data_IF_238409363931
#
_entry.id   IF_238409363931
#
_cell.length_a   1.000
_cell.length_b   1.000
_cell.length_c   1.000
_cell.angle_alpha   90.00
_cell.angle_beta   90.00
_cell.angle_gamma   90.00
#
_symmetry.space_group_name_H-M   'P 1'
#
loop_
_entity.id
_entity.type
_entity.pdbx_description
1 polymer ?
#
# COMPACT_ATOMS: atom_id res chain seq x y z
N UNK A 1 2.88 -3.69 -2.61
CA UNK A 1 3.82 -5.28 -2.64
C UNK A 1 3.95 -5.30 -3.91
N UNK A 2 5.62 -6.36 -4.28
CA UNK A 2 5.82 -6.62 -5.85
C UNK A 2 6.00 -8.29 -5.52
N UNK A 3 5.24 -8.67 -6.74
CA UNK A 3 5.25 -10.44 -6.21
C UNK A 3 6.50 -10.49 -7.86
N UNK A 4 7.54 -11.26 -7.48
CA UNK A 4 8.48 -11.43 -8.63
C UNK A 4 8.56 -13.42 -8.97
N UNK A 5 8.96 -13.68 -9.84
CA UNK A 5 8.85 -15.32 -10.35
C UNK A 5 9.68 -15.06 -11.99
N UNK A 6 10.26 -16.05 -12.39
CA UNK A 6 11.30 -16.33 -13.93
C UNK A 6 12.48 -16.47 -13.80
N UNK A 7 13.17 -16.16 -14.45
CA UNK A 7 14.89 -16.67 -14.63
C UNK A 7 15.34 -15.53 -13.59
N UNK A 8 16.03 -16.33 -12.79
CA UNK A 8 17.27 -15.38 -12.43
C UNK A 8 19.08 -15.31 -12.26
N UNK A 9 18.92 -15.66 -13.69
CA UNK A 9 20.40 -15.88 -14.13
C UNK A 9 21.19 -14.31 -13.81
N UNK A 10 20.33 -13.68 -13.86
CA UNK A 10 20.96 -12.52 -13.66
C UNK A 10 21.13 -11.87 -12.24
N UNK A 11 20.38 -12.55 -11.49
CA UNK A 11 20.25 -12.19 -10.00
C UNK A 11 19.12 -11.65 -9.54
N UNK A 12 18.15 -10.97 -10.71
CA UNK A 12 16.91 -10.39 -10.42
C UNK A 12 15.77 -10.62 -9.54
N UNK A 13 16.05 -11.81 -9.17
CA UNK A 13 14.94 -11.86 -7.86
C UNK A 13 15.19 -11.80 -6.88
N UNK A 14 16.79 -11.26 -6.39
CA UNK A 14 17.02 -11.11 -5.03
C UNK A 14 17.01 -12.82 -4.41
N UNK A 15 17.45 -13.46 -4.83
CA UNK A 15 17.33 -14.85 -4.62
C UNK A 15 18.97 -15.98 -4.88
N UNK A 16 19.45 -16.13 -3.84
CA UNK A 16 20.63 -16.67 -3.49
C UNK A 16 20.50 -18.08 -4.06
N UNK A 17 21.00 -18.54 -4.65
CA UNK A 17 21.51 -20.79 -5.30
C UNK A 17 20.50 -20.51 -6.25
N UNK A 18 19.31 -20.10 -6.58
CA UNK A 18 18.11 -20.48 -7.56
C UNK A 18 18.36 -20.10 -8.65
N UNK A 19 18.54 -20.50 -9.95
CA UNK A 19 18.62 -19.36 -11.09
C UNK A 19 16.79 -19.35 -12.03
N UNK A 20 16.27 -20.08 -11.18
CA UNK A 20 14.51 -19.59 -11.68
C UNK A 20 14.03 -19.84 -10.36
N UNK A 21 13.19 -18.90 -10.03
CA UNK A 21 11.38 -19.29 -9.47
C UNK A 21 10.50 -19.25 -10.55
N UNK A 22 9.62 -20.52 -10.49
CA UNK A 22 8.35 -21.12 -11.12
C UNK A 22 7.41 -20.50 -10.50
N UNK A 23 7.28 -20.18 -8.84
CA UNK A 23 6.25 -19.54 -8.09
C UNK A 23 5.99 -18.25 -7.79
N UNK A 24 5.29 -17.28 -7.88
CA UNK A 24 5.32 -15.83 -7.56
C UNK A 24 6.19 -15.86 -5.76
N UNK A 25 7.21 -15.09 -5.87
CA UNK A 25 7.39 -14.78 -4.25
C UNK A 25 7.63 -13.28 -3.83
N UNK A 26 7.12 -13.02 -3.26
CA UNK A 26 7.75 -11.57 -2.65
C UNK A 26 8.60 -11.24 -2.37
N UNK A 27 8.86 -10.06 -3.47
CA UNK A 27 10.20 -9.27 -3.02
C UNK A 27 10.78 -8.46 -2.29
N UNK A 28 11.29 -8.64 -1.41
CA UNK A 28 11.35 -8.16 -0.36
C UNK A 28 12.95 -6.35 -0.62
N UNK A 29 12.23 -5.24 -0.29
CA UNK A 29 13.04 -4.14 -0.63
C UNK A 29 13.42 -3.63 0.63
N UNK A 30 14.13 -3.94 1.90
CA UNK A 30 14.17 -3.39 3.37
C UNK A 30 13.05 -3.96 4.34
N UNK A 31 12.36 -2.60 5.12
CA UNK A 31 11.82 -2.86 6.17
C UNK A 31 10.41 -2.08 5.27
N UNK A 32 10.96 -1.18 4.11
CA UNK A 32 9.39 -0.54 3.76
C UNK A 32 9.09 -1.27 2.68
N UNK A 33 7.91 -0.98 2.39
CA UNK A 33 6.79 -1.82 1.69
C UNK A 33 5.87 -1.03 0.73
N UNK A 34 5.84 0.08 0.69
CA UNK A 34 5.47 1.08 -0.17
C UNK A 34 5.97 1.22 -1.92
N UNK A 35 5.78 0.19 -2.86
CA UNK A 35 6.46 0.72 -3.84
C UNK A 35 5.56 1.63 -5.08
N UNK A 36 6.33 2.25 -5.44
CA UNK A 36 5.60 3.23 -6.36
C UNK A 36 5.72 2.63 -7.66
N UNK A 37 6.63 2.30 -8.12
CA UNK A 37 6.91 1.71 -9.56
C UNK A 37 8.25 0.20 -9.92
N UNK A 38 7.82 -0.16 -10.88
CA UNK A 38 8.68 -1.60 -10.67
C UNK A 38 9.10 -1.42 -12.45
N UNK A 39 10.13 -1.94 -12.56
CA UNK A 39 10.60 -2.29 -14.02
C UNK A 39 11.31 -3.79 -13.87
N UNK A 40 11.11 -4.35 -14.68
CA UNK A 40 11.90 -5.96 -14.56
C UNK A 40 12.65 -5.92 -16.37
N UNK A 41 13.42 -6.07 -16.45
CA UNK A 41 14.49 -6.33 -17.40
C UNK A 41 15.16 -7.97 -17.72
N UNK A 42 15.88 -8.40 -18.81
CA UNK A 42 16.38 -9.85 -19.10
C UNK A 42 17.27 -10.12 -17.80
N UNK A 43 17.67 -9.40 -17.23
CA UNK A 43 18.69 -9.07 -16.46
C UNK A 43 18.79 -8.88 -15.06
N UNK A 44 17.26 -8.04 -14.75
CA UNK A 44 17.68 -6.97 -13.52
C UNK A 44 16.31 -6.59 -13.68
N UNK A 45 15.83 -6.50 -11.84
CA UNK A 45 14.83 -5.96 -11.82
C UNK A 45 14.65 -4.65 -10.77
N UNK A 46 14.51 -3.38 -11.32
CA UNK A 46 14.77 -2.22 -10.33
C UNK A 46 13.08 -1.84 -10.08
N UNK A 47 12.90 -1.02 -9.03
CA UNK A 47 11.52 -0.87 -8.29
C UNK A 47 11.70 0.76 -7.67
N UNK A 48 11.30 1.76 -7.39
CA UNK A 48 11.16 2.96 -6.79
C UNK A 48 10.45 2.47 -5.26
N UNK A 49 10.85 2.97 -4.25
CA UNK A 49 10.39 2.12 -2.86
C UNK A 49 10.26 4.08 -2.29
N UNK A 50 9.66 3.39 -1.01
CA UNK A 50 9.75 4.62 -0.01
C UNK A 50 10.90 4.53 0.91
N UNK A 51 11.43 5.51 0.86
CA UNK A 51 12.74 5.84 1.88
C UNK A 51 12.83 6.62 3.02
N UNK A 52 13.63 7.62 3.55
CA UNK A 52 13.43 8.19 4.84
C UNK A 52 12.62 9.75 4.27
N UNK A 53 11.64 10.03 5.15
CA UNK A 53 11.13 11.25 5.33
C UNK A 53 10.29 11.28 3.76
N UNK A 54 9.68 10.20 3.38
CA UNK A 54 9.10 9.78 2.08
C UNK A 54 9.94 10.45 1.27
N UNK A 55 11.18 10.15 1.00
CA UNK A 55 12.00 10.25 -0.12
C UNK A 55 11.75 9.20 -0.91
N UNK A 56 11.78 9.07 -2.28
CA UNK A 56 12.07 8.33 -3.22
C UNK A 56 12.71 7.54 -3.49
N UNK A 57 13.11 6.39 -3.14
CA UNK A 57 14.38 5.51 -3.60
C UNK A 57 14.32 4.52 -4.76
N UNK A 58 15.49 4.72 -5.58
CA UNK A 58 15.64 3.26 -6.67
C UNK A 58 16.57 2.40 -6.37
N UNK A 59 15.69 1.12 -6.06
CA UNK A 59 16.28 -0.20 -5.88
C UNK A 59 16.60 -0.67 -7.05
N UNK A 60 17.88 -1.16 -7.27
CA UNK A 60 17.97 -2.27 -8.37
C UNK A 60 18.78 -3.16 -8.06
N UNK A 61 18.27 -4.25 -8.56
CA UNK A 61 18.49 -6.12 -8.37
C UNK A 61 19.17 -6.49 -9.86
N UNK A 62 20.14 -7.21 -10.06
CA UNK A 62 20.58 -7.78 -11.52
C UNK A 62 22.18 -7.60 -11.71
N UNK A 63 22.18 -7.89 -12.82
CA UNK A 63 23.76 -8.06 -13.56
C UNK A 63 23.48 -6.40 -13.67
N UNK A 64 25.09 -5.20 -13.36
CA UNK A 64 24.74 -4.30 -13.78
C UNK A 64 26.50 -4.71 -15.48
N UNK A 65 26.56 -3.95 -16.53
CA UNK A 65 27.34 -3.52 -17.07
C UNK A 65 28.65 -2.74 -17.10
N UNK A 66 28.32 -2.60 -15.48
CA UNK A 66 29.35 -1.39 -15.63
C UNK A 66 30.38 -2.34 -14.33
N UNK A 67 31.42 -2.78 -14.39
CA UNK A 67 31.93 -4.03 -13.10
C UNK A 67 32.26 -2.83 -12.13
N UNK A 68 31.77 -1.76 -11.77
CA UNK A 68 32.05 -1.34 -10.35
C UNK A 68 30.93 -2.08 -8.82
N UNK A 69 30.21 -3.04 -9.44
CA UNK A 69 29.07 -4.14 -8.85
C UNK A 69 29.82 -4.84 -8.39
N UNK A 70 30.53 -5.59 -6.97
CA UNK A 70 31.09 -6.76 -6.88
C UNK A 70 30.26 -7.79 -7.78
N UNK A 71 30.45 -8.54 -8.21
CA UNK A 71 29.71 -9.78 -8.85
C UNK A 71 28.93 -10.29 -7.78
N UNK A 72 29.57 -10.42 -6.96
CA UNK A 72 28.50 -10.91 -5.45
C UNK A 72 27.21 -10.43 -5.21
N UNK A 73 27.39 -8.76 -5.36
CA UNK A 73 26.06 -7.66 -4.71
C UNK A 73 25.13 -7.85 -5.68
N UNK A 74 24.45 -8.61 -5.48
CA UNK A 74 23.14 -8.77 -6.50
C UNK A 74 22.31 -7.86 -6.46
N UNK A 75 22.07 -6.82 -5.58
CA UNK A 75 21.31 -5.21 -4.95
C UNK A 75 21.72 -4.07 -4.74
N UNK A 76 21.72 -2.92 -5.36
CA UNK A 76 22.02 -1.70 -5.07
C UNK A 76 20.82 -0.68 -4.89
N UNK A 77 21.24 0.09 -4.66
CA UNK A 77 20.44 1.77 -4.25
C UNK A 77 21.19 2.70 -5.41
N UNK A 78 20.74 3.11 -6.62
CA UNK A 78 21.17 3.60 -7.66
C UNK A 78 21.11 5.04 -7.19
N UNK A 79 22.22 6.12 -6.81
CA UNK A 79 21.94 7.46 -6.55
C UNK A 79 21.69 8.60 -8.11
N UNK A 80 20.48 8.48 -7.58
CA UNK A 80 19.62 9.41 -8.76
C UNK A 80 19.34 10.79 -7.88
N UNK A 81 20.04 11.07 -6.64
CA UNK A 81 19.83 12.12 -5.82
C UNK A 81 20.15 14.11 -6.32
N UNK A 82 21.57 13.70 -7.40
CA UNK A 82 21.73 14.76 -8.14
C UNK A 82 21.14 14.69 -9.41
N UNK A 83 20.07 14.01 -9.69
CA UNK A 83 19.57 14.14 -11.07
C UNK A 83 17.98 14.73 -10.96
N UNK A 84 17.67 14.28 -9.73
CA UNK A 84 16.04 14.66 -9.42
C UNK A 84 14.95 13.76 -9.00
N UNK A 85 14.05 14.03 -8.28
CA UNK A 85 13.41 13.07 -7.60
C UNK A 85 13.15 12.00 -8.17
N UNK A 86 13.07 10.94 -8.49
CA UNK A 86 12.79 10.06 -8.76
C UNK A 86 11.25 9.19 -9.14
N UNK A 87 10.36 9.56 -10.00
CA UNK A 87 9.28 9.21 -10.28
C UNK A 87 8.53 8.28 -11.11
N UNK A 88 9.72 7.60 -11.60
CA UNK A 88 9.00 6.01 -13.00
C UNK A 88 10.18 5.23 -13.28
N UNK A 89 10.14 4.25 -13.33
CA UNK A 89 11.22 3.07 -14.11
C UNK A 89 10.83 2.52 -15.71
N UNK A 90 11.52 2.72 -16.06
CA UNK A 90 10.87 1.74 -17.16
C UNK A 90 12.02 1.06 -18.02
N UNK A 91 11.51 -0.34 -18.30
CA UNK A 91 12.40 -1.34 -18.90
C UNK A 91 12.91 -1.18 -20.66
N UNK A 92 14.08 -0.67 -21.04
CA UNK A 92 14.43 -1.05 -22.36
C UNK A 92 15.11 -1.87 -23.08
N UNK A 93 14.97 -3.06 -23.01
CA UNK A 93 15.67 -4.05 -22.99
C UNK A 93 16.78 -4.13 -22.04
N UNK A 94 18.29 -3.88 -22.25
CA UNK A 94 19.25 -4.30 -21.38
C UNK A 94 19.39 -3.10 -20.56
N UNK A 95 18.75 -2.35 -20.80
CA UNK A 95 18.91 -0.54 -20.50
C UNK A 95 17.48 -0.27 -19.46
N UNK A 96 17.93 0.16 -18.43
CA UNK A 96 17.26 0.72 -17.57
C UNK A 96 16.85 2.21 -17.71
N UNK A 97 15.76 2.76 -17.87
CA UNK A 97 15.48 4.66 -17.66
C UNK A 97 14.70 4.95 -16.05
N UNK A 98 15.32 5.32 -16.05
CA UNK A 98 15.03 6.49 -14.75
C UNK A 98 14.22 7.58 -15.30
N UNK A 99 13.01 8.07 -15.01
CA UNK A 99 12.06 9.11 -15.31
C UNK A 99 12.36 10.12 -13.85
N UNK A 100 13.25 10.94 -13.99
CA UNK A 100 13.07 12.21 -12.75
C UNK A 100 12.85 13.17 -12.89
N UNK A 101 12.01 14.20 -11.44
CA UNK A 101 11.42 15.20 -11.41
C UNK A 101 13.03 16.18 -11.10
N UNK A 102 13.61 17.39 -11.88
CA UNK A 102 14.22 17.84 -11.90
C UNK A 102 13.91 18.83 -10.13
N UNK A 103 15.54 19.21 -9.17
CA UNK A 103 15.16 19.60 -8.18
C UNK A 103 15.09 21.09 -8.51
N UNK A 104 14.07 21.89 -7.88
CA UNK A 104 14.16 23.23 -7.95
C UNK A 104 14.44 23.85 -6.76
N UNK A 105 14.46 25.43 -6.27
CA UNK A 105 14.52 25.70 -5.29
C UNK A 105 13.69 25.60 -4.10
N UNK A 106 12.14 25.33 -4.13
CA UNK A 106 11.34 25.27 -3.16
C UNK A 106 10.82 23.39 -3.67
N UNK A 107 11.52 22.35 -3.00
CA UNK A 107 11.38 21.40 -3.10
C UNK A 107 10.40 20.63 -1.94
N UNK A 108 9.59 21.36 -0.84
CA UNK A 108 8.24 21.38 0.13
C UNK A 108 7.23 20.49 -0.47
N UNK A 109 6.95 21.42 -1.54
CA UNK A 109 5.95 20.46 -2.25
C UNK A 109 6.09 19.68 -3.04
N UNK A 110 6.78 18.75 -3.74
CA UNK A 110 7.26 17.84 -4.41
C UNK A 110 7.36 16.63 -3.18
N UNK A 111 8.22 17.35 -1.59
CA UNK A 111 8.18 16.29 -0.57
C UNK A 111 6.88 15.94 0.10
N UNK A 112 5.84 16.79 0.21
CA UNK A 112 4.83 16.72 0.64
C UNK A 112 4.03 15.75 -0.35
N UNK A 113 4.09 15.64 -1.71
CA UNK A 113 3.61 15.40 -2.45
C UNK A 113 3.46 13.41 -2.73
N UNK A 114 4.97 13.31 -2.59
CA UNK A 114 5.92 11.92 -2.12
C UNK A 114 4.96 11.28 -0.72
N UNK A 115 4.92 12.05 -0.35
CA UNK A 115 4.80 11.63 1.33
C UNK A 115 3.27 11.33 1.39
N UNK A 116 2.38 12.29 1.07
CA UNK A 116 0.61 11.87 0.49
C UNK A 116 0.55 10.58 -0.48
N UNK A 117 1.20 10.27 -1.86
CA UNK A 117 1.37 9.22 -2.17
C UNK A 117 1.36 7.77 -1.63
N UNK A 118 2.71 8.11 -0.61
CA UNK A 118 3.47 7.26 -0.13
C UNK A 118 2.77 6.52 1.06
N UNK A 119 1.71 7.55 1.64
CA UNK A 119 0.82 6.90 2.76
C UNK A 119 -0.36 6.51 2.36
N UNK A 120 -0.71 6.72 0.38
CA UNK A 120 -2.03 6.44 0.39
C UNK A 120 -2.27 5.06 -0.17
N UNK A 121 -0.83 4.88 -0.90
CA UNK A 121 -0.24 3.45 -1.45
C UNK A 121 -0.33 2.22 -0.18
N UNK A 122 0.22 2.86 1.56
CA UNK A 122 0.23 2.05 2.37
C UNK A 122 -1.20 1.97 2.82
N UNK A 123 -2.08 3.10 3.02
CA UNK A 123 -3.11 2.57 3.53
C UNK A 123 -4.24 1.84 2.38
N UNK A 124 -4.24 2.01 1.08
CA UNK A 124 -4.86 1.16 0.31
C UNK A 124 -4.74 -0.51 0.55
N UNK A 125 -2.92 -0.66 0.94
CA UNK A 125 -2.62 -2.13 1.05
C UNK A 125 -3.47 -2.30 2.47
N UNK A 126 -3.32 -1.60 3.83
CA UNK A 126 -3.99 -2.20 5.19
C UNK A 126 -5.40 -2.10 4.92
N UNK A 127 -6.12 -1.63 3.96
CA UNK A 127 -7.47 -1.54 3.14
C UNK A 127 -7.56 -3.14 2.54
N UNK A 128 -6.61 -3.55 1.81
CA UNK A 128 -6.64 -4.84 1.33
C UNK A 128 -6.46 -6.06 2.21
N UNK A 129 -6.20 -5.64 3.55
CA UNK A 129 -5.49 -6.65 4.45
C UNK A 129 -7.02 -6.44 5.23
N UNK A 130 -7.48 -5.63 5.63
CA UNK A 130 -8.89 -6.06 6.23
C UNK A 130 -9.80 -6.25 5.21
N UNK A 131 -10.34 -5.91 4.15
CA UNK A 131 -11.21 -6.91 3.25
C UNK A 131 -10.73 -8.30 3.52
N UNK A 132 -9.66 -8.94 3.84
CA UNK A 132 -9.30 -10.19 3.64
C UNK A 132 -10.06 -10.77 4.76
N UNK A 133 -9.82 -9.87 6.27
CA UNK A 133 -10.03 -10.65 7.38
C UNK A 133 -11.59 -10.28 7.37
N UNK A 134 -12.43 -9.00 7.13
CA UNK A 134 -13.54 -9.44 6.91
C UNK A 134 -14.39 -10.52 5.95
N UNK A 135 -13.55 -10.74 5.06
CA UNK A 135 -14.03 -11.98 3.81
C UNK A 135 -14.11 -13.16 5.00
N UNK A 136 -13.04 -13.48 5.51
CA UNK A 136 -12.67 -14.81 6.57
C UNK A 136 -13.85 -14.90 7.78
N UNK A 137 -13.61 -13.22 8.55
CA UNK A 137 -14.94 -13.60 9.31
C UNK A 137 -16.51 -13.96 8.48
N UNK A 138 -16.53 -13.44 7.84
CA UNK A 138 -18.41 -13.60 7.23
C UNK A 138 -18.33 -15.15 6.69
N UNK A 139 -17.24 -16.12 5.90
CA UNK A 139 -16.98 -17.25 5.67
C UNK A 139 -16.86 -17.99 6.52
N UNK A 140 -16.21 -18.11 7.95
CA UNK A 140 -16.10 -18.33 9.13
C UNK A 140 -17.81 -18.48 9.74
N UNK A 141 -18.33 -17.23 9.80
CA UNK A 141 -19.87 -17.07 10.63
C UNK A 141 -20.99 -18.28 9.53
N UNK A 142 -20.76 -18.42 8.19
CA UNK A 142 -21.36 -19.21 7.94
C UNK A 142 -21.10 -20.70 8.55
N UNK A 143 -20.00 -21.14 8.52
CA UNK A 143 -19.37 -22.38 9.07
C UNK A 143 -19.94 -22.90 10.39
N UNK A 144 -19.94 -21.23 11.42
CA UNK A 144 -20.58 -21.35 12.92
C UNK A 144 -22.10 -21.63 13.29
N UNK A 145 -22.66 -22.13 12.59
CA UNK A 145 -23.66 -21.80 12.63
C UNK A 145 -24.58 -20.92 13.58
N UNK A 146 -24.17 -19.65 14.15
CA UNK A 146 -24.81 -19.53 15.38
C UNK A 146 -25.82 -18.58 15.26
N UNK A 147 -26.05 -17.97 14.02
CA UNK A 147 -27.12 -17.28 14.06
C UNK A 147 -26.84 -16.51 12.81
N UNK A 148 -28.41 -16.49 11.88
CA UNK A 148 -28.45 -15.86 10.55
C UNK A 148 -27.65 -14.49 10.84
N UNK A 149 -28.51 -13.93 11.95
CA UNK A 149 -28.39 -11.98 12.08
C UNK A 149 -26.96 -12.30 12.06
N UNK A 150 -26.08 -12.77 12.68
CA UNK A 150 -24.71 -12.74 12.60
C UNK A 150 -24.09 -12.77 11.56
N UNK A 151 -24.33 -13.87 10.55
CA UNK A 151 -23.82 -13.83 8.90
C UNK A 151 -24.43 -12.83 8.37
N UNK A 152 -25.18 -12.29 8.52
CA UNK A 152 -26.39 -11.11 7.73
C UNK A 152 -24.84 -9.93 7.91
N UNK A 153 -25.19 -9.49 9.30
CA UNK A 153 -24.47 -8.12 9.93
C UNK A 153 -22.72 -8.41 9.10
N UNK A 154 -21.68 -9.40 9.24
CA UNK A 154 -20.68 -9.87 9.00
C UNK A 154 -20.49 -10.10 7.15
N UNK A 155 -21.39 -10.38 6.73
CA UNK A 155 -21.79 -10.08 5.13
C UNK A 155 -21.65 -9.21 4.85
N UNK A 156 -22.53 -7.81 5.19
CA UNK A 156 -22.88 -6.18 5.04
C UNK A 156 -21.52 -5.59 5.37
N UNK A 157 -20.87 -5.82 6.46
CA UNK A 157 -19.90 -5.43 6.30
C UNK A 157 -18.37 -5.56 5.91
N UNK A 158 -18.58 -7.10 4.98
CA UNK A 158 -17.08 -7.52 4.30
C UNK A 158 -17.40 -6.67 2.97
N UNK A 159 -18.92 -7.28 2.44
CA UNK A 159 -18.95 -6.21 1.53
C UNK A 159 -18.58 -4.63 1.36
N UNK A 160 -19.26 -4.07 2.44
CA UNK A 160 -18.77 -2.63 2.22
C UNK A 160 -17.15 -2.76 2.65
N UNK A 161 -16.78 -3.39 3.52
CA UNK A 161 -15.27 -3.37 3.13
C UNK A 161 -14.50 -3.66 1.75
N UNK A 162 -15.14 -4.23 1.16
CA UNK A 162 -15.06 -4.49 0.16
C UNK A 162 -14.72 -3.40 -1.60
N UNK A 163 -16.00 -2.82 -1.39
CA UNK A 163 -15.93 -2.08 -1.73
C UNK A 163 -14.82 -0.66 -1.36
N UNK A 164 -15.08 -0.76 0.05
CA UNK A 164 -14.61 0.77 0.62
C UNK A 164 -12.63 0.43 0.18
N UNK A 165 -12.03 -0.72 0.34
CA UNK A 165 -10.76 -1.14 -0.15
C UNK A 165 -10.71 -0.78 -1.67
N UNK A 166 -11.34 -1.24 -2.63
CA UNK A 166 -11.58 -0.89 -4.40
C UNK A 166 -11.22 0.70 -4.57
N UNK A 167 -11.91 1.69 -3.75
CA UNK A 167 -12.47 2.58 -3.91
C UNK A 167 -10.87 3.37 -3.20
N UNK A 168 -10.34 2.97 -2.23
CA UNK A 168 -8.85 3.56 -1.63
C UNK A 168 -7.90 2.94 -2.62
N UNK A 169 -7.99 1.78 -3.20
CA UNK A 169 -7.18 1.52 -3.94
C UNK A 169 -7.04 2.35 -5.34
N UNK A 170 -8.20 2.54 -5.58
CA UNK A 170 -8.45 3.60 -6.73
C UNK A 170 -7.66 5.18 -6.55
N UNK A 171 -7.97 5.67 -5.77
CA UNK A 171 -7.24 6.88 -4.85
C UNK A 171 -5.35 6.80 -5.16
N UNK A 172 -5.15 5.73 -4.57
CA UNK A 172 -3.75 5.26 -4.55
C UNK A 172 -3.07 5.22 -5.73
N UNK A 173 -3.80 4.84 -6.70
CA UNK A 173 -3.68 4.64 -7.96
C UNK A 173 -3.59 5.90 -9.02
N UNK A 174 -4.43 6.48 -8.78
CA UNK A 174 -4.79 8.02 -9.36
C UNK A 174 -3.28 9.09 -8.60
N UNK A 175 -3.13 8.58 -7.42
CA UNK A 175 -2.27 9.47 -6.78
C UNK A 175 -0.71 9.46 -7.32
N UNK A 176 -0.43 7.63 -7.78
CA UNK A 176 0.53 7.33 -8.76
C UNK A 176 1.07 8.12 -9.56
N UNK A 177 -0.36 8.17 -10.41
CA UNK A 177 -0.39 8.56 -11.88
C UNK A 177 -0.44 10.09 -12.00
N UNK A 178 -0.55 10.64 -11.02
CA UNK A 178 0.01 12.56 -10.90
C UNK A 178 1.61 12.68 -11.13
N UNK A 179 2.22 11.74 -10.63
CA UNK A 179 3.94 11.72 -11.02
C UNK A 179 3.95 11.66 -12.47
N UNK A 180 3.20 10.74 -13.17
CA UNK A 180 3.53 10.64 -14.51
C UNK A 180 3.00 11.37 -15.82
N UNK A 181 2.05 12.47 -14.91
CA UNK A 181 1.27 13.13 -16.03
C UNK A 181 1.48 15.10 -15.54
N UNK A 182 3.11 15.05 -15.68
CA UNK A 182 3.45 16.27 -15.58
C UNK A 182 3.41 17.53 -14.17
N UNK A 183 3.34 17.51 -13.59
CA UNK A 183 3.76 18.64 -12.46
C UNK A 183 2.63 18.84 -11.35
N UNK A 184 3.04 19.59 -10.47
CA UNK A 184 2.17 19.99 -9.22
C UNK A 184 0.66 20.49 -9.39
N UNK A 185 -0.07 21.16 -10.57
CA UNK A 185 -0.62 21.73 -11.10
C UNK A 185 -2.02 20.63 -10.50
N UNK A 186 -1.90 19.20 -10.54
CA UNK A 186 -2.81 18.77 -10.28
C UNK A 186 -3.00 17.94 -8.97
N UNK A 187 -2.45 18.89 -7.87
CA UNK A 187 -2.66 18.38 -6.55
C UNK A 187 -4.41 18.80 -6.36
N UNK A 188 -5.22 19.88 -7.36
CA UNK A 188 -6.24 19.52 -6.92
C UNK A 188 -7.07 18.76 -7.57
N UNK A 189 -6.94 18.35 -8.10
CA UNK A 189 -7.71 16.87 -8.52
C UNK A 189 -7.53 15.46 -8.05
N UNK A 190 -6.18 15.35 -7.50
CA UNK A 190 -6.51 14.66 -6.33
C UNK A 190 -7.23 14.58 -5.15
N UNK A 191 -7.33 15.64 -4.73
CA UNK A 191 -8.05 16.72 -3.69
C UNK A 191 -9.49 16.46 -4.12
N UNK A 192 -10.12 16.33 -5.60
CA UNK A 192 -11.18 16.09 -6.28
C UNK A 192 -11.70 15.01 -6.02
N UNK A 193 -10.78 13.53 -6.69
CA UNK A 193 -11.05 12.47 -6.23
C UNK A 193 -11.56 11.86 -5.33
N UNK A 194 -11.17 12.53 -4.09
CA UNK A 194 -11.04 12.07 -2.38
C UNK A 194 -12.44 12.65 -2.12
N UNK A 195 -13.14 14.29 -2.70
CA UNK A 195 -14.28 14.65 -2.76
C UNK A 195 -15.24 14.43 -3.74
N UNK A 196 -14.97 12.69 -3.99
CA UNK A 196 -15.71 12.48 -4.92
C UNK A 196 -16.98 11.62 -3.87
N UNK A 197 -18.27 11.98 -4.20
CA UNK A 197 -18.93 12.00 -3.10
C UNK A 197 -19.46 10.04 -2.82
N UNK A 198 -18.82 9.24 -3.81
CA UNK A 198 -18.88 7.97 -3.64
C UNK A 198 -17.73 7.37 -2.85
N UNK A 199 -16.43 7.95 -2.20
CA UNK A 199 -15.49 7.66 -1.46
C UNK A 199 -16.16 7.92 -0.31
N UNK A 200 -16.93 8.94 0.17
CA UNK A 200 -17.25 9.49 1.66
C UNK A 200 -18.52 8.92 1.68
N UNK A 201 -19.23 8.81 0.60
CA UNK A 201 -20.79 7.81 0.94
C UNK A 201 -19.95 6.11 0.84
N UNK A 202 -19.18 5.53 0.55
CA UNK A 202 -19.13 4.16 1.24
C UNK A 202 -17.81 4.16 2.18
N UNK A 203 -17.64 4.95 2.85
CA UNK A 203 -17.06 5.12 4.22
C UNK A 203 -17.69 5.37 5.48
N UNK A 204 -18.34 6.53 5.02
CA UNK A 204 -20.08 6.48 5.95
C UNK A 204 -21.02 5.31 6.14
N UNK A 205 -21.23 4.19 4.93
CA UNK A 205 -22.02 3.33 4.67
C UNK A 205 -20.66 1.76 5.90
N UNK A 206 -19.75 2.27 5.61
CA UNK A 206 -18.68 1.15 6.11
C UNK A 206 -18.74 1.44 7.50
N UNK A 207 -18.76 3.07 8.16
CA UNK A 207 -18.82 2.84 9.51
C UNK A 207 -20.01 2.47 10.12
N UNK A 208 -20.64 2.56 9.27
CA UNK A 208 -22.74 2.04 10.36
C UNK A 208 -22.37 1.02 10.20
N UNK A 209 -22.58 0.00 9.05
CA UNK A 209 -21.85 -0.95 9.40
C UNK A 209 -21.10 -2.01 10.57
N UNK A 210 -19.60 -1.08 10.68
CA UNK A 210 -19.14 -1.48 11.74
C UNK A 210 -19.61 -1.21 12.83
N UNK A 211 -20.31 -0.14 13.53
CA UNK A 211 -20.63 0.21 14.14
C UNK A 211 -21.68 -0.83 14.83
N UNK A 212 -23.01 -1.38 13.63
CA UNK A 212 -23.90 -2.12 14.12
C UNK A 212 -23.45 -3.75 14.63
N UNK A 213 -22.08 -4.35 13.70
CA UNK A 213 -21.75 -4.83 14.31
C UNK A 213 -21.16 -5.30 15.59
N UNK A 214 -20.28 -4.07 15.90
CA UNK A 214 -20.14 -3.64 17.43
C UNK A 214 -21.42 -3.91 18.45
N UNK A 215 -22.41 -3.28 18.11
CA UNK A 215 -23.66 -3.08 18.67
C UNK A 215 -24.45 -4.31 18.83
N UNK A 216 -24.35 -5.24 17.66
CA UNK A 216 -24.79 -6.62 17.99
C UNK A 216 -23.41 -7.21 18.75
N UNK A 217 -22.44 -7.29 18.82
CA UNK A 217 -21.28 -7.78 19.61
C UNK A 217 -20.86 -8.67 18.54
N UNK A 218 -20.95 -8.52 17.19
CA UNK A 218 -20.42 -9.64 16.12
C UNK A 218 -19.13 -9.89 16.75
N UNK A 219 -18.06 -9.32 17.36
CA UNK A 219 -16.66 -9.70 17.46
C UNK A 219 -16.65 -10.14 18.79
N UNK A 220 -17.33 -10.36 19.90
CA UNK A 220 -17.48 -10.89 21.39
C UNK A 220 -17.09 -12.03 21.67
N UNK A 221 -18.02 -13.01 20.84
CA UNK A 221 -17.60 -13.95 21.15
C UNK A 221 -17.49 -15.10 19.60
N UNK A 222 -16.69 -14.70 19.11
CA UNK A 222 -16.35 -15.17 17.90
C UNK A 222 -15.20 -15.87 17.87
N UNK A 223 -15.08 -16.92 17.63
CA UNK A 223 -13.87 -18.02 17.26
C UNK A 223 -13.68 -17.68 16.21
N UNK A 224 -11.99 -16.92 16.00
CA UNK A 224 -11.43 -16.52 14.92
C UNK A 224 -10.99 -17.92 14.14
N UNK A 225 -10.65 -19.37 15.13
CA UNK A 225 -9.83 -20.42 14.65
C UNK A 225 -8.49 -20.04 14.70
N UNK A 226 -7.18 -20.92 14.37
CA UNK A 226 -6.24 -20.87 14.19
C UNK A 226 -5.60 -19.81 13.00
N UNK A 227 -6.10 -20.26 11.34
CA UNK A 227 -5.33 -19.71 10.56
C UNK A 227 -6.18 -17.95 10.80
N UNK A 228 -6.79 -17.35 10.94
CA UNK A 228 -7.94 -16.29 11.05
C UNK A 228 -7.01 -15.52 12.28
N UNK A 229 -6.90 -16.57 13.44
CA UNK A 229 -6.32 -15.42 14.44
C UNK A 229 -4.56 -15.36 14.40
N UNK A 230 -4.08 -15.87 13.33
CA UNK A 230 -2.56 -15.86 13.28
C UNK A 230 -2.47 -14.72 12.46
N UNK A 231 -3.58 -14.08 10.98
CA UNK A 231 -3.59 -13.37 10.38
C UNK A 231 -3.51 -12.10 10.92
N UNK A 232 -4.69 -12.11 11.89
CA UNK A 232 -5.24 -11.00 12.92
C UNK A 232 -4.02 -10.74 13.79
N UNK A 233 -3.07 -11.56 14.85
CA UNK A 233 -2.22 -11.10 15.94
C UNK A 233 -0.76 -10.83 14.37
N UNK A 234 -0.78 -10.85 13.32
CA UNK A 234 0.28 -10.76 12.64
C UNK A 234 0.20 -8.98 12.29
N UNK A 235 -1.00 -9.22 12.03
CA UNK A 235 -1.41 -7.47 11.67
C UNK A 235 -1.83 -6.65 12.87
N UNK A 236 -1.92 -6.86 13.55
CA UNK A 236 -1.93 -6.35 14.82
C UNK A 236 -0.66 -5.73 15.57
N UNK A 237 0.31 -6.65 14.98
CA UNK A 237 1.40 -6.40 15.36
C UNK A 237 2.20 -5.37 14.43
N UNK A 238 1.82 -5.58 13.09
CA UNK A 238 2.52 -4.49 11.66
C UNK A 238 1.81 -3.49 12.33
N UNK A 239 0.69 -2.82 12.61
CA UNK A 239 -0.14 -1.57 12.96
C UNK A 239 -0.53 -1.20 14.30
N UNK A 240 0.31 -1.87 15.66
CA UNK A 240 0.99 -1.52 17.02
C UNK A 240 -0.55 -1.55 17.70
N UNK A 241 -1.74 -2.95 17.24
CA UNK A 241 -3.20 -2.44 17.55
C UNK A 241 -3.15 -4.13 18.65
N UNK A 242 -2.15 -3.85 19.77
CA UNK A 242 -2.18 -5.05 20.07
C UNK A 242 -3.19 -5.17 21.06
N UNK A 243 -3.62 -6.20 21.61
CA UNK A 243 -4.66 -6.74 22.91
C UNK A 243 -5.34 -7.89 23.35
N UNK A 244 -4.60 -8.15 24.73
CA UNK A 244 -5.01 -9.65 25.18
C UNK A 244 -6.34 -10.02 24.96
N UNK A 245 -7.34 -9.16 24.64
CA UNK A 245 -8.49 -9.60 24.14
C UNK A 245 -9.03 -9.59 22.48
N UNK A 246 -9.42 -11.05 21.69
CA UNK A 246 -9.59 -11.12 20.05
C UNK A 246 -10.80 -9.84 19.75
N UNK A 247 -11.48 -9.55 20.47
CA UNK A 247 -12.57 -8.54 20.00
C UNK A 247 -12.23 -7.11 20.08
N UNK A 248 -10.94 -6.69 21.18
CA UNK A 248 -10.40 -5.63 21.17
C UNK A 248 -9.66 -5.49 19.62
N UNK A 249 -8.95 -6.45 19.49
CA UNK A 249 -7.46 -6.70 18.23
C UNK A 249 -8.39 -6.21 17.01
N UNK A 250 -9.85 -7.01 16.42
CA UNK A 250 -10.45 -6.75 15.42
C UNK A 250 -10.77 -5.13 15.82
N UNK A 251 -11.37 -5.00 16.39
CA UNK A 251 -11.93 -3.57 16.83
C UNK A 251 -10.55 -2.33 16.18
N UNK A 252 -9.43 -2.54 16.96
CA UNK A 252 -8.78 -1.55 16.98
C UNK A 252 -8.19 -1.41 15.41
N UNK A 253 -7.59 -2.54 14.51
CA UNK A 253 -7.49 -3.35 13.34
C UNK A 253 -8.53 -2.27 12.07
N UNK A 254 -9.67 -2.49 12.64
CA UNK A 254 -11.07 -1.83 11.16
C UNK A 254 -10.85 -0.40 11.74
N UNK A 255 -10.95 -0.16 13.02
CA UNK A 255 -10.56 1.43 13.27
C UNK A 255 -9.79 2.32 12.43
N UNK A 256 -8.52 1.61 12.15
CA UNK A 256 -7.50 1.98 11.44
C UNK A 256 -7.59 3.26 10.11
N UNK A 257 -9.25 2.69 9.50
CA UNK A 257 -9.71 3.12 8.41
C UNK A 257 -10.16 4.22 8.11
N UNK A 258 -11.02 4.59 9.61
CA UNK A 258 -11.28 5.79 10.31
C UNK A 258 -10.49 6.79 10.70
N UNK A 259 -9.36 6.33 10.95
CA UNK A 259 -8.33 7.33 11.57
C UNK A 259 -7.58 8.34 10.27
N UNK A 260 -7.15 7.36 9.47
CA UNK A 260 -7.06 7.69 8.00
C UNK A 260 -7.77 9.20 7.45
N UNK A 261 -9.01 9.11 7.71
CA UNK A 261 -10.27 9.95 7.46
C UNK A 261 -9.16 11.41 8.08
N UNK A 262 -8.73 11.72 9.33
CA UNK A 262 -8.34 13.04 10.14
C UNK A 262 -6.72 13.43 8.91
N UNK A 263 -6.31 12.35 8.56
CA UNK A 263 -5.14 12.77 7.79
C UNK A 263 -5.53 13.45 6.49
N UNK A 264 -6.35 13.01 5.37
CA UNK A 264 -6.77 13.52 4.61
C UNK A 264 -7.53 14.63 4.80
N UNK A 265 -8.40 15.44 6.11
CA UNK A 265 -8.63 16.36 6.04
C UNK A 265 -7.38 17.62 6.33
N UNK A 266 -6.09 17.16 7.20
CA UNK A 266 -5.42 18.14 7.45
C UNK A 266 -4.34 18.45 6.32
N UNK A 267 -4.56 17.39 5.61
CA UNK A 267 -3.79 17.80 4.29
C UNK A 267 -4.89 18.77 3.46
N UNK A 268 -6.39 18.36 3.00
CA UNK A 268 -6.78 19.31 2.25
C UNK A 268 -6.73 20.75 3.42
N UNK A 269 -6.46 21.13 4.50
CA UNK A 269 -6.55 21.82 5.00
C UNK A 269 -5.37 22.71 4.45
N UNK A 270 -4.34 22.49 4.01
CA UNK A 270 -2.79 22.79 3.96
C UNK A 270 -2.62 23.21 2.70
N UNK A 271 -3.21 22.37 1.51
CA UNK A 271 -3.72 22.38 -0.12
C UNK A 271 -4.78 24.09 -0.27
N UNK A 272 -5.69 23.86 0.90
CA UNK A 272 -6.39 25.60 0.94
C UNK A 272 -5.77 26.13 1.46
N UNK A 273 -5.08 26.62 2.33
CA UNK A 273 -3.86 28.11 2.75
C UNK A 273 -3.31 28.08 1.77
N UNK A 274 -2.88 27.19 0.74
CA UNK A 274 -1.75 27.08 -0.26
C UNK A 274 -2.47 27.63 -1.53
N UNK A 275 -3.62 27.50 -1.78
CA UNK A 275 -4.04 28.17 -2.55
C UNK A 275 -5.27 29.53 -2.38
N UNK A 276 -4.67 30.15 -1.18
CA UNK A 276 -5.20 31.78 -0.75
C UNK A 276 -3.94 32.40 -0.72
N UNK A 277 -2.83 32.26 -1.13
CA UNK A 277 -1.82 32.85 -1.39
C UNK A 277 -1.67 33.22 -2.83
#
# INVERSE_FOLDING_TARGET
>A
MVFVWGSNNGGQLKKADQPAVSVPILFKVGSQSSVLDVAAGPSYTSLIVNGIDSTPIVYFCGKSSNGNVDAKTTTCRLSVDKAGWPIAVHSCGRQLLVAVLPRGDDESLVANAFALIFADLKFARVCAQLKTVASQLFERSQIMAKSSTLSELLHSFSESMSLFAELAASVADRSRSLLSLGGCSQLDALLSGVKSNLFLDAIQTLHDRFANCIAFGCFADFDLGEPLSTMVDKLCLEHESESRKQHRQLRKLFQLVFARLKDYREIAAIAVDQGSQ
#
